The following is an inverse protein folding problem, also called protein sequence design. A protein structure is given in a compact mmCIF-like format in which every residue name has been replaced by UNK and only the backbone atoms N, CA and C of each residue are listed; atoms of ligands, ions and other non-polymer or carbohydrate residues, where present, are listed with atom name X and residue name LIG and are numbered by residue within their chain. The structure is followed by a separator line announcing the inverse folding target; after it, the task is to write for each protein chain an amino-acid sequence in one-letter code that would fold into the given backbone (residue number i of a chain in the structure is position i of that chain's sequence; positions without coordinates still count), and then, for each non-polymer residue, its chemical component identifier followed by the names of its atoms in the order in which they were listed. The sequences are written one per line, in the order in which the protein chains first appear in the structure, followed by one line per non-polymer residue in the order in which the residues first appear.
data_IF_610689058057
#
_entry.id   IF_610689058057
#
_cell.length_a   1.000
_cell.length_b   1.000
_cell.length_c   1.000
_cell.angle_alpha   90.00
_cell.angle_beta   90.00
_cell.angle_gamma   90.00
#
_symmetry.space_group_name_H-M   'P 1'
#
loop_
_entity.id
_entity.type
_entity.pdbx_description
1 polymer ?
#
# COMPACT_ATOMS: atom_id res chain seq x y z
N UNK A 1 12.90 8.37 -0.53
CA UNK A 1 14.00 7.38 -0.72
C UNK A 1 13.65 6.14 -1.72
N UNK A 2 14.37 5.38 -2.46
CA UNK A 2 13.68 4.88 -3.38
C UNK A 2 14.04 3.17 -2.69
N UNK A 3 12.89 2.70 -2.58
CA UNK A 3 13.29 1.02 -2.30
C UNK A 3 12.82 -0.07 -3.29
N UNK A 4 13.74 -1.08 -2.99
CA UNK A 4 14.00 -1.63 -3.90
C UNK A 4 13.20 -3.51 -3.73
N UNK A 5 12.71 -3.94 -4.72
CA UNK A 5 12.30 -5.15 -4.87
C UNK A 5 12.74 -6.50 -4.69
N UNK A 6 13.13 -7.39 -3.79
CA UNK A 6 14.27 -8.11 -3.52
C UNK A 6 14.03 -9.43 -4.70
N UNK A 7 12.38 -9.53 -5.08
CA UNK A 7 12.39 -10.51 -6.14
C UNK A 7 13.16 -10.26 -7.45
N UNK A 8 12.33 -8.87 -7.89
CA UNK A 8 12.72 -8.27 -9.20
C UNK A 8 13.62 -7.58 -9.85
N UNK A 9 14.33 -6.47 -8.68
CA UNK A 9 15.11 -5.37 -8.26
C UNK A 9 14.28 -4.18 -8.91
N UNK A 10 12.58 -3.86 -9.40
CA UNK A 10 12.35 -2.90 -9.03
C UNK A 10 12.40 -2.12 -7.88
N UNK A 11 12.26 -0.68 -8.29
CA UNK A 11 12.34 0.58 -7.66
C UNK A 11 10.96 1.07 -7.06
N UNK A 12 10.84 1.57 -6.32
CA UNK A 12 9.90 2.35 -5.53
C UNK A 12 9.58 3.03 -4.31
N UNK A 13 9.24 4.98 -4.53
CA UNK A 13 9.04 5.32 -3.41
C UNK A 13 8.54 5.41 -2.12
N UNK A 14 7.47 3.89 -2.29
CA UNK A 14 7.17 3.06 -1.35
C UNK A 14 7.23 1.79 -1.36
N UNK A 15 7.07 1.39 -0.06
CA UNK A 15 7.67 -0.47 -0.09
C UNK A 15 6.02 -1.13 -0.54
N UNK A 16 5.29 -0.50 -0.28
CA UNK A 16 3.76 -1.04 -0.17
C UNK A 16 3.53 -0.88 -1.66
N UNK A 17 3.89 -0.24 -2.92
CA UNK A 17 4.75 -0.21 -3.81
C UNK A 17 5.08 -1.53 -4.96
N UNK A 18 6.04 -2.11 -3.86
CA UNK A 18 6.47 -3.24 -4.17
C UNK A 18 6.00 -4.52 -4.26
N UNK A 19 6.50 -5.79 -5.08
CA UNK A 19 5.57 -6.88 -4.78
C UNK A 19 6.21 -8.09 -3.16
N UNK A 20 8.03 -7.71 -3.30
CA UNK A 20 8.58 -7.83 -2.49
C UNK A 20 9.46 -6.83 -1.67
N UNK A 21 9.61 -5.55 -1.08
CA UNK A 21 10.13 -5.10 -0.32
C UNK A 21 11.44 -5.04 0.12
N UNK A 22 13.02 -5.08 0.37
CA UNK A 22 13.75 -5.55 1.30
C UNK A 22 13.37 -5.20 2.79
N UNK A 23 12.23 -3.88 3.04
CA UNK A 23 12.09 -3.38 4.31
C UNK A 23 10.18 -4.40 4.47
N UNK A 24 10.16 -5.17 5.22
CA UNK A 24 9.39 -6.28 5.43
C UNK A 24 8.23 -5.64 6.56
N UNK A 25 8.95 -5.36 8.00
CA UNK A 25 7.64 -4.84 8.80
C UNK A 25 7.39 -3.73 9.39
N UNK A 26 6.48 -3.00 9.15
CA UNK A 26 5.64 -1.94 9.40
C UNK A 26 5.05 -1.82 10.58
N UNK A 27 5.27 -0.31 11.18
CA UNK A 27 4.30 -0.50 12.57
C UNK A 27 2.47 0.26 11.28
N UNK A 28 1.81 0.04 11.95
CA UNK A 28 0.16 -0.57 11.36
C UNK A 28 -0.21 1.15 11.77
N UNK A 29 -0.01 2.54 11.29
CA UNK A 29 -1.32 3.46 11.56
C UNK A 29 -2.85 3.61 12.06
N UNK A 30 -3.37 2.48 11.57
CA UNK A 30 -4.88 1.86 11.79
C UNK A 30 -5.05 1.34 12.69
N UNK A 31 -4.45 0.22 12.75
CA UNK A 31 -4.82 -0.79 14.04
C UNK A 31 -3.95 -1.07 14.82
N UNK A 32 -2.60 -0.02 14.59
CA UNK A 32 -1.70 0.42 15.79
C UNK A 32 -1.12 -1.11 16.39
N UNK A 33 -1.10 -1.97 15.10
CA UNK A 33 0.00 -3.27 15.55
C UNK A 33 1.35 -2.96 15.09
N UNK A 34 2.33 -3.31 15.89
CA UNK A 34 3.55 -2.49 15.43
C UNK A 34 4.67 -3.50 14.92
N UNK A 35 3.90 -4.40 14.45
CA UNK A 35 4.86 -5.17 14.01
C UNK A 35 3.89 -6.36 12.75
N UNK A 36 3.47 -5.30 11.43
CA UNK A 36 2.64 -5.60 9.89
C UNK A 36 3.60 -6.31 8.89
N UNK A 37 3.55 -6.72 8.19
CA UNK A 37 3.61 -6.83 6.67
C UNK A 37 3.62 -5.16 6.10
N UNK A 38 4.23 -4.77 5.14
CA UNK A 38 4.19 -3.72 4.34
C UNK A 38 2.69 -3.80 3.56
N UNK A 39 2.47 -5.10 3.21
CA UNK A 39 1.13 -5.61 2.65
C UNK A 39 0.07 -5.17 3.21
N UNK A 40 0.29 -5.19 4.80
CA UNK A 40 -1.00 -5.27 5.79
C UNK A 40 -2.30 -4.73 5.42
N UNK A 41 -3.24 -5.34 5.45
CA UNK A 41 -4.58 -4.74 5.00
C UNK A 41 -5.66 -5.05 6.77
N UNK A 42 -5.35 -4.05 7.93
CA UNK A 42 -6.85 -4.57 8.75
C UNK A 42 -8.06 -3.96 8.29
N UNK A 43 -8.81 -4.20 9.17
CA UNK A 43 -10.27 -3.98 8.95
C UNK A 43 -10.47 -2.75 8.94
N UNK A 44 -9.72 -1.61 9.41
CA UNK A 44 -9.95 -0.53 9.81
C UNK A 44 -9.22 0.25 8.66
N UNK A 45 -8.12 0.00 8.42
CA UNK A 45 -7.45 0.68 6.59
C UNK A 45 -8.65 0.38 5.43
N UNK A 46 -8.91 -0.82 5.40
CA UNK A 46 -10.21 -1.37 4.68
C UNK A 46 -11.00 -0.35 4.66
N UNK A 47 -11.65 -0.33 5.86
CA UNK A 47 -12.96 0.50 5.96
C UNK A 47 -12.63 1.85 5.67
N UNK A 48 -11.07 2.33 5.65
CA UNK A 48 -10.79 3.71 5.22
C UNK A 48 -10.60 3.33 3.85
N UNK A 49 -10.74 3.10 3.06
CA UNK A 49 -10.36 3.24 1.50
C UNK A 49 -11.62 3.26 0.97
N UNK A 50 -11.26 4.31 0.15
CA UNK A 50 -12.38 5.12 -0.31
C UNK A 50 -11.97 5.06 -2.28
N UNK A 51 -11.02 4.99 -2.53
CA UNK A 51 -10.30 5.20 -3.61
C UNK A 51 -9.89 4.07 -4.40
N UNK A 52 -10.50 3.17 -5.46
CA UNK A 52 -9.41 2.13 -6.34
C UNK A 52 -8.81 3.22 -7.85
N UNK A 53 -8.10 2.10 -8.31
CA UNK A 53 -7.43 2.92 -9.45
C UNK A 53 -8.30 1.65 -10.47
N UNK A 54 -8.99 2.52 -11.67
CA UNK A 54 -9.24 1.85 -12.37
C UNK A 54 -8.81 0.54 -13.17
N UNK A 55 -7.23 0.93 -13.62
CA UNK A 55 -6.66 0.27 -14.56
C UNK A 55 -6.03 -0.66 -13.75
N UNK A 56 -5.16 -0.82 -12.41
CA UNK A 56 -4.74 -1.65 -11.58
C UNK A 56 -5.45 -2.40 -10.86
N UNK A 57 -5.95 -1.49 -9.85
CA UNK A 57 -7.41 -2.56 -9.20
C UNK A 57 -6.76 -2.13 -7.74
N UNK A 58 -5.74 -1.42 -7.83
CA UNK A 58 -5.10 -1.05 -6.30
C UNK A 58 -5.79 0.01 -5.62
N UNK A 59 -6.01 -0.38 -4.37
CA UNK A 59 -6.84 0.68 -3.34
C UNK A 59 -6.35 1.49 -1.99
N UNK A 60 -6.56 2.61 -2.36
CA UNK A 60 -6.29 3.76 -1.16
C UNK A 60 -6.91 4.67 -0.45
N UNK A 61 -6.93 5.42 1.08
CA UNK A 61 -8.10 6.15 1.63
C UNK A 61 -8.31 7.16 0.63
N UNK A 62 -7.16 7.85 0.10
CA UNK A 62 -6.87 9.20 -0.98
C UNK A 62 -7.00 8.90 -2.39
N UNK A 63 -7.51 9.90 -3.13
CA UNK A 63 -6.99 9.80 -4.69
C UNK A 63 -5.69 10.19 -4.90
N UNK A 64 -5.00 10.32 -4.10
CA UNK A 64 -3.55 10.52 -4.27
C UNK A 64 -2.65 9.68 -4.57
N UNK A 65 -3.12 8.24 -3.28
CA UNK A 65 -2.46 7.32 -3.27
C UNK A 65 -2.82 5.94 -4.47
N UNK A 66 -3.27 6.31 -5.55
CA UNK A 66 -3.77 5.65 -6.83
C UNK A 66 -3.38 6.45 -7.78
N UNK A 67 -2.89 6.01 -9.26
CA UNK A 67 -2.49 6.30 -10.44
C UNK A 67 -3.98 6.98 -10.91
N UNK A 68 -5.04 6.29 -10.89
CA UNK A 68 -6.34 6.31 -11.77
C UNK A 68 -7.53 6.34 -11.08
N UNK A 69 -7.13 7.67 -9.87
CA UNK A 69 -8.77 7.34 -8.49
C UNK A 69 -10.18 7.15 -9.29
N UNK A 70 -10.91 6.29 -9.14
CA UNK A 70 -12.17 5.94 -9.00
C UNK A 70 -12.85 5.77 -7.16
N UNK A 71 -13.67 6.22 -7.14
CA UNK A 71 -14.26 6.39 -6.02
C UNK A 71 -15.08 4.32 -5.14
N UNK A 72 -14.74 4.08 -4.85
CA UNK A 72 -15.10 2.74 -4.32
C UNK A 72 -16.54 3.25 -2.85
N UNK A 73 -17.59 3.23 -3.41
CA UNK A 73 -19.06 3.44 -2.37
C UNK A 73 -18.76 2.68 -1.26
#
# INVERSE_FOLDING_TARGET
MAHTCATCGSMADDPGHLCNPTESIISCSYCNAPDVSVNHICKEKLAAMKYSCESCGRVAADAAGVCRPVEIA
#
